data_IF_784707317252
#
_entry.id   IF_784707317252
#
_cell.length_a   1.000
_cell.length_b   1.000
_cell.length_c   1.000
_cell.angle_alpha   90.00
_cell.angle_beta   90.00
_cell.angle_gamma   90.00
#
_symmetry.space_group_name_H-M   'P 1'
#
loop_
_entity.id
_entity.type
_entity.pdbx_description
1 polymer ?
#
# COMPACT_ATOMS: atom_id res chain seq x y z
N UNK A 1 23.00 -16.83 2.83
CA UNK A 1 22.98 -17.42 1.69
C UNK A 1 22.53 -16.70 0.40
N UNK A 2 22.39 -17.37 -0.46
CA UNK A 2 22.01 -16.32 -1.61
C UNK A 2 20.73 -16.10 -2.04
N UNK A 3 20.03 -16.89 -1.34
CA UNK A 3 18.69 -17.50 -1.29
C UNK A 3 17.61 -16.31 -0.48
N UNK A 4 18.83 -16.23 0.92
CA UNK A 4 17.96 -15.24 1.37
C UNK A 4 17.99 -13.51 1.25
N UNK A 5 19.41 -13.56 0.21
CA UNK A 5 19.36 -11.96 0.04
C UNK A 5 18.62 -11.95 -1.17
N UNK A 6 18.17 -12.76 -2.11
CA UNK A 6 17.54 -12.33 -3.25
C UNK A 6 16.39 -12.43 -2.46
N UNK A 7 15.64 -13.21 -1.62
CA UNK A 7 14.35 -12.98 -1.18
C UNK A 7 14.24 -11.22 -0.51
N UNK A 8 15.33 -10.96 0.09
CA UNK A 8 14.85 -9.40 0.85
C UNK A 8 15.36 -8.58 -0.61
N UNK A 9 16.03 -8.56 -1.64
CA UNK A 9 16.04 -7.58 -2.65
C UNK A 9 14.75 -7.28 -2.79
N UNK A 10 13.62 -8.74 -3.14
CA UNK A 10 12.67 -9.08 -4.13
C UNK A 10 11.52 -8.26 -3.03
N UNK A 11 11.79 -8.56 -2.02
CA UNK A 11 10.74 -8.16 -0.88
C UNK A 11 11.00 -6.34 -1.05
N UNK A 12 11.96 -5.85 -0.69
CA UNK A 12 12.09 -4.56 -0.92
C UNK A 12 11.92 -3.82 -1.89
N UNK A 13 11.99 -4.53 -3.23
CA UNK A 13 11.51 -3.63 -4.83
C UNK A 13 10.12 -3.69 -4.63
N UNK A 14 9.30 -4.84 -4.09
CA UNK A 14 7.81 -4.85 -4.11
C UNK A 14 7.24 -3.71 -2.83
N UNK A 15 8.02 -3.64 -1.85
CA UNK A 15 7.79 -2.51 -1.27
C UNK A 15 8.35 -0.84 -2.05
N UNK A 16 9.10 -0.54 -2.27
CA UNK A 16 9.56 0.63 -3.09
C UNK A 16 8.41 0.67 -4.41
N UNK A 17 7.84 -0.28 -4.90
CA UNK A 17 6.92 0.07 -5.79
C UNK A 17 5.60 0.03 -4.93
N UNK A 18 5.21 -0.26 -4.20
CA UNK A 18 4.11 -0.13 -3.28
C UNK A 18 3.85 1.39 -2.76
N UNK A 19 5.13 1.75 -2.16
CA UNK A 19 5.32 3.28 -1.48
C UNK A 19 4.78 4.09 -2.81
N UNK A 20 5.66 4.32 -4.15
CA UNK A 20 5.13 4.54 -5.39
C UNK A 20 3.93 4.92 -5.49
N UNK A 21 3.06 3.83 -5.68
CA UNK A 21 1.71 3.56 -5.56
C UNK A 21 0.71 4.42 -4.96
N UNK A 22 0.91 4.23 -3.96
CA UNK A 22 0.54 5.04 -2.45
C UNK A 22 0.23 6.27 -2.49
N UNK A 23 0.65 7.72 -3.34
CA UNK A 23 0.46 8.86 -3.40
C UNK A 23 -0.40 9.10 -4.37
N UNK A 24 -0.37 8.30 -5.61
CA UNK A 24 -1.55 8.33 -7.06
C UNK A 24 -2.53 7.45 -6.23
N UNK A 25 -2.68 6.71 -5.68
CA UNK A 25 -3.82 6.47 -5.16
C UNK A 25 -4.87 6.99 -3.87
N UNK A 26 -3.90 7.47 -3.00
CA UNK A 26 -4.21 8.22 -2.45
C UNK A 26 -5.18 9.67 -3.10
N UNK A 27 -4.46 10.19 -4.36
CA UNK A 27 -5.05 11.38 -5.17
C UNK A 27 -6.04 10.91 -5.61
N UNK A 28 -6.44 9.81 -6.08
CA UNK A 28 -7.59 8.82 -6.86
C UNK A 28 -8.66 8.89 -5.77
N UNK A 29 -8.66 8.62 -4.03
CA UNK A 29 -9.54 8.68 -3.11
C UNK A 29 -9.97 9.94 -2.98
N UNK A 30 -9.02 11.14 -3.06
CA UNK A 30 -9.72 11.94 -2.83
C UNK A 30 -10.93 12.45 -3.91
N UNK A 31 -10.43 12.78 -5.23
CA UNK A 31 -10.75 13.16 -5.96
C UNK A 31 -12.45 12.13 -5.82
N UNK A 32 -12.16 11.04 -6.32
CA UNK A 32 -13.61 10.08 -6.72
C UNK A 32 -14.17 9.32 -5.06
N UNK A 33 -13.47 9.14 -4.31
CA UNK A 33 -13.62 8.20 -3.11
C UNK A 33 -13.72 6.71 -3.76
N UNK A 34 -12.70 5.98 -4.94
CA UNK A 34 -13.40 5.09 -5.62
C UNK A 34 -13.17 3.85 -4.27
N UNK A 35 -13.57 2.98 -4.23
CA UNK A 35 -13.67 1.62 -3.40
C UNK A 35 -12.49 0.86 -3.81
N UNK A 36 -12.31 0.64 -5.14
CA UNK A 36 -11.06 -0.26 -5.81
C UNK A 36 -9.86 0.41 -4.84
N UNK A 37 -9.67 1.71 -5.10
CA UNK A 37 -8.69 2.26 -4.89
C UNK A 37 -8.42 2.31 -3.47
N UNK A 38 -9.62 2.55 -2.48
CA UNK A 38 -9.36 2.67 -1.30
C UNK A 38 -8.67 1.01 -0.56
N UNK A 39 -9.78 0.12 -1.32
CA UNK A 39 -9.18 -1.07 -0.63
C UNK A 39 -7.91 -1.16 -1.41
N UNK A 40 -7.21 -0.79 -2.27
CA UNK A 40 -6.20 -1.43 -3.13
C UNK A 40 -5.31 -0.89 -1.92
N UNK A 41 -5.04 0.24 -1.46
CA UNK A 41 -4.39 0.95 -0.31
C UNK A 41 -4.57 0.49 0.68
N UNK A 42 -5.59 0.20 1.44
CA UNK A 42 -5.40 -0.99 2.54
C UNK A 42 -4.57 -2.20 2.28
N UNK A 43 -4.86 -2.71 1.40
CA UNK A 43 -3.95 -3.83 1.04
C UNK A 43 -2.34 -3.38 0.83
N UNK A 44 -2.07 -2.55 0.50
CA UNK A 44 -0.26 -2.04 0.07
C UNK A 44 -0.17 -1.50 1.54
N UNK A 45 -0.76 -1.02 2.55
CA UNK A 45 -1.05 -0.44 3.94
C UNK A 45 -0.29 -1.52 4.84
N UNK A 46 -1.28 -2.67 4.73
CA UNK A 46 -1.03 -3.79 5.49
C UNK A 46 0.08 -4.53 5.08
N UNK A 47 0.43 -4.52 3.92
CA UNK A 47 1.42 -5.16 3.65
C UNK A 47 2.72 -4.42 4.04
N UNK A 48 2.95 -3.10 3.88
CA UNK A 48 3.91 -2.42 4.73
C UNK A 48 4.14 -1.90 6.12
N UNK A 49 3.25 -2.73 6.47
CA UNK A 49 2.68 -2.52 8.03
C UNK A 49 2.40 -1.13 8.60
N UNK A 50 1.96 -0.47 7.73
CA UNK A 50 1.76 1.08 8.36
C UNK A 50 0.17 0.88 8.56
N UNK A 51 -0.41 0.71 9.92
CA UNK A 51 -1.74 1.15 10.61
C UNK A 51 -1.82 1.59 10.74
N UNK A 52 -1.85 3.14 10.80
CA UNK A 52 -2.20 4.57 10.34
C UNK A 52 -2.63 4.80 9.21
N UNK A 53 -2.55 4.50 8.06
CA UNK A 53 -2.76 4.42 6.84
C UNK A 53 -3.91 3.66 6.40
N UNK A 54 -3.97 2.39 6.89
CA UNK A 54 -4.05 1.07 6.96
C UNK A 54 -6.47 1.70 7.69
N UNK A 55 -5.97 2.35 9.29
CA UNK A 55 -7.13 2.55 9.46
C UNK A 55 -7.84 4.02 8.93
N UNK A 56 -6.89 5.11 8.34
CA UNK A 56 -7.60 6.13 7.73
C UNK A 56 -8.27 5.66 6.39
N UNK A 57 -7.97 4.64 5.64
CA UNK A 57 -8.26 3.94 4.40
C UNK A 57 -9.80 3.21 5.17
N UNK A 58 -9.75 2.50 6.11
CA UNK A 58 -10.71 1.36 7.07
C UNK A 58 -11.92 2.63 7.25
N UNK A 59 -11.77 3.59 7.57
CA UNK A 59 -12.72 5.03 7.86
C UNK A 59 -13.59 5.09 7.23
N UNK A 60 -12.55 5.42 5.69
CA UNK A 60 -13.40 6.18 4.66
C UNK A 60 -14.46 4.82 3.72
N UNK A 61 -14.43 3.35 4.35
CA UNK A 61 -15.19 2.94 3.64
C UNK A 61 -16.45 2.27 4.61
N UNK A 62 -16.29 2.86 5.97
CA UNK A 62 -17.28 2.69 7.22
C UNK A 62 -18.71 3.89 7.03
#
# INVERSE_FOLDING_TARGET
RADNARYDELKETRENLYKECVPILEKLVEINKNQEAISTLMNIYGTLGNNDGFKRMKELVE
#
